data_IF_438303124536
#
_entry.id   IF_438303124536
#
_cell.length_a   1.000
_cell.length_b   1.000
_cell.length_c   1.000
_cell.angle_alpha   90.00
_cell.angle_beta   90.00
_cell.angle_gamma   90.00
#
_symmetry.space_group_name_H-M   'P 1'
#
loop_
_entity.id
_entity.type
_entity.pdbx_description
1 polymer ?
#
# COMPACT_ATOMS: atom_id res chain seq x y z
N UNK A 1 -22.57 -53.61 13.78
CA UNK A 1 -21.81 -52.31 14.57
C UNK A 1 -21.04 -53.06 14.83
N UNK A 2 -19.11 -53.06 14.97
CA UNK A 2 -19.04 -51.60 14.33
C UNK A 2 -18.21 -51.35 12.85
N UNK A 3 -17.62 -50.18 12.46
CA UNK A 3 -16.59 -50.28 11.38
C UNK A 3 -14.84 -49.74 12.29
N UNK A 4 -13.94 -49.54 11.73
CA UNK A 4 -13.55 -48.22 10.61
C UNK A 4 -12.28 -48.85 9.91
N UNK A 5 -11.96 -48.54 8.59
CA UNK A 5 -11.88 -47.62 8.08
C UNK A 5 -9.65 -47.78 8.22
N UNK A 6 -8.94 -47.88 7.57
CA UNK A 6 -7.77 -47.28 7.20
C UNK A 6 -6.98 -47.64 6.36
N UNK A 7 -7.05 -46.75 5.01
CA UNK A 7 -5.94 -47.18 3.55
C UNK A 7 -5.07 -46.30 3.47
N UNK A 8 -3.76 -47.16 4.40
CA UNK A 8 -2.56 -46.39 4.42
C UNK A 8 -2.01 -45.99 2.89
N UNK A 9 -1.97 -45.53 2.63
CA UNK A 9 -0.89 -44.57 1.47
C UNK A 9 0.64 -44.26 2.19
N UNK A 10 1.09 -44.99 2.21
CA UNK A 10 2.74 -44.92 2.51
C UNK A 10 3.00 -44.04 0.67
N UNK A 11 3.54 -43.02 0.57
CA UNK A 11 4.80 -42.92 -0.70
C UNK A 11 5.84 -42.32 0.02
N UNK A 12 7.04 -43.28 0.23
CA UNK A 12 8.10 -42.96 0.27
C UNK A 12 8.75 -42.79 -0.74
N UNK A 13 8.67 -41.36 -0.80
CA UNK A 13 9.78 -40.41 -2.06
C UNK A 13 11.70 -40.17 -1.46
N UNK A 14 11.74 -41.10 -2.34
CA UNK A 14 13.25 -41.29 -2.41
C UNK A 14 14.16 -40.19 -3.31
N UNK A 15 14.17 -38.82 -3.32
CA UNK A 15 14.66 -38.01 -4.38
C UNK A 15 16.21 -38.29 -4.47
N UNK A 16 17.07 -39.54 -5.53
CA UNK A 16 17.97 -39.09 -6.34
C UNK A 16 18.21 -38.00 -7.05
N UNK A 17 18.92 -36.97 -6.70
CA UNK A 17 19.12 -35.99 -7.56
C UNK A 17 20.30 -36.19 -8.86
N UNK A 18 20.15 -36.11 -9.80
CA UNK A 18 20.90 -36.21 -10.89
C UNK A 18 20.86 -34.11 -11.86
N UNK A 19 21.61 -33.81 -11.63
CA UNK A 19 21.27 -32.30 -11.59
C UNK A 19 22.34 -32.45 -13.56
N UNK A 20 21.38 -32.26 -14.53
CA UNK A 20 21.39 -32.19 -15.95
C UNK A 20 20.87 -30.90 -16.18
N UNK A 21 21.90 -30.27 -17.00
CA UNK A 21 21.81 -28.69 -18.17
C UNK A 21 21.60 -27.41 -17.61
N UNK A 22 21.97 -26.74 -17.38
CA UNK A 22 21.99 -25.05 -17.01
C UNK A 22 22.34 -24.49 -18.01
N UNK A 23 21.04 -24.54 -19.02
CA UNK A 23 21.05 -23.75 -20.51
C UNK A 23 21.30 -21.88 -20.18
N UNK A 24 21.87 -21.18 -20.88
CA UNK A 24 22.03 -20.36 -20.91
C UNK A 24 20.75 -19.39 -21.10
N UNK A 25 20.54 -18.51 -20.47
CA UNK A 25 19.02 -17.55 -20.16
C UNK A 25 19.79 -16.46 -20.07
N UNK A 26 19.94 -16.18 -21.65
CA UNK A 26 19.82 -14.80 -22.52
C UNK A 26 18.68 -13.94 -21.72
N UNK A 27 19.05 -13.14 -20.54
CA UNK A 27 17.80 -12.31 -20.33
C UNK A 27 17.30 -11.20 -21.49
N UNK A 28 16.41 -10.60 -21.63
CA UNK A 28 15.28 -10.25 -21.98
C UNK A 28 15.68 -8.70 -21.79
N UNK A 29 16.33 -7.99 -22.24
CA UNK A 29 16.91 -6.89 -21.65
C UNK A 29 16.04 -5.77 -22.73
N UNK A 30 14.99 -5.31 -21.48
CA UNK A 30 14.21 -4.39 -22.16
C UNK A 30 14.53 -2.97 -21.67
N UNK A 31 14.69 -2.28 -22.94
CA UNK A 31 15.82 -1.00 -22.96
C UNK A 31 14.31 0.22 -22.35
N UNK A 32 14.13 0.30 -21.17
CA UNK A 32 13.03 0.85 -20.54
C UNK A 32 13.55 3.02 -20.40
N UNK A 33 12.68 3.35 -21.40
CA UNK A 33 13.00 5.11 -20.81
C UNK A 33 11.43 5.64 -21.18
N UNK A 34 10.46 5.96 -20.10
CA UNK A 34 9.83 7.15 -19.81
C UNK A 34 9.46 6.80 -18.24
N UNK A 35 8.76 5.93 -17.92
CA UNK A 35 8.61 5.71 -16.78
C UNK A 35 9.39 4.18 -15.79
N UNK A 36 10.21 4.44 -14.67
CA UNK A 36 11.30 3.11 -14.38
C UNK A 36 10.00 1.57 -14.40
N UNK A 37 10.11 0.85 -14.72
CA UNK A 37 9.06 -0.82 -15.15
C UNK A 37 8.86 -1.26 -13.65
N UNK A 38 9.52 -0.82 -12.64
CA UNK A 38 8.68 -1.26 -11.35
C UNK A 38 8.56 0.23 -10.32
N UNK A 39 8.49 1.06 -11.16
CA UNK A 39 7.67 2.38 -9.87
C UNK A 39 6.16 1.80 -9.76
N UNK A 40 5.88 1.40 -8.46
CA UNK A 40 4.60 1.30 -8.18
C UNK A 40 3.99 1.98 -7.67
N UNK A 41 5.18 2.65 -6.41
CA UNK A 41 5.15 3.69 -5.54
C UNK A 41 4.96 5.16 -6.29
N UNK A 42 4.52 5.70 -6.46
CA UNK A 42 4.35 6.91 -7.02
C UNK A 42 4.15 8.55 -5.81
N UNK A 43 4.25 9.83 -6.29
CA UNK A 43 4.25 10.59 -5.31
C UNK A 43 2.65 11.25 -5.56
N UNK A 44 1.78 10.68 -4.77
CA UNK A 44 0.23 10.62 -4.42
C UNK A 44 0.11 11.44 -3.32
N UNK A 45 -0.52 12.05 -3.58
CA UNK A 45 -1.33 13.07 -2.28
C UNK A 45 -1.36 12.55 -1.22
N UNK A 46 -1.35 13.13 -0.16
CA UNK A 46 -1.63 12.59 1.22
C UNK A 46 -2.82 12.00 1.52
N UNK A 47 -3.40 13.06 0.95
CA UNK A 47 -5.25 13.21 0.99
C UNK A 47 -5.81 12.14 0.72
N UNK A 48 -5.24 11.63 -0.80
CA UNK A 48 -5.95 10.63 -1.41
C UNK A 48 -5.78 8.93 -0.59
N UNK A 49 -4.40 8.87 -0.31
CA UNK A 49 -4.09 7.69 0.56
C UNK A 49 -4.96 7.59 1.88
N UNK A 50 -5.38 8.76 2.83
CA UNK A 50 -5.72 8.56 3.88
C UNK A 50 -7.37 8.76 3.49
N UNK A 51 -8.10 8.79 2.53
CA UNK A 51 -9.32 8.40 2.09
C UNK A 51 -9.48 6.82 1.49
N UNK A 52 -8.35 6.29 1.10
CA UNK A 52 -8.25 4.69 0.73
C UNK A 52 -8.25 3.61 2.11
N UNK A 53 -7.09 4.00 3.03
CA UNK A 53 -6.48 3.53 3.57
C UNK A 53 -6.59 4.17 5.22
N UNK A 54 -6.73 5.04 5.38
CA UNK A 54 -7.23 5.56 6.94
C UNK A 54 -8.18 5.15 7.78
N UNK A 55 -7.98 5.72 8.80
CA UNK A 55 -8.51 5.69 10.19
C UNK A 55 -10.14 5.42 10.16
N UNK A 56 -10.58 6.56 9.50
CA UNK A 56 -12.01 6.44 9.22
C UNK A 56 -12.37 6.02 8.81
N UNK A 57 -11.74 4.88 6.90
CA UNK A 57 -12.43 4.58 6.32
C UNK A 57 -12.23 3.08 7.20
N UNK A 58 -11.59 2.84 7.73
CA UNK A 58 -11.16 1.51 8.60
C UNK A 58 -12.74 1.34 9.87
N UNK A 59 -12.68 2.63 10.28
CA UNK A 59 -14.15 2.34 11.15
C UNK A 59 -15.26 2.11 10.59
N UNK A 60 -15.46 2.60 9.39
CA UNK A 60 -16.62 2.52 8.58
C UNK A 60 -16.88 1.18 8.45
N UNK A 61 -16.37 0.28 8.11
CA UNK A 61 -16.45 -1.23 7.59
C UNK A 61 -16.56 -1.94 9.01
N UNK A 62 -17.39 -3.33 9.12
CA UNK A 62 -16.91 -4.48 10.03
C UNK A 62 -15.96 -5.09 9.96
N UNK A 63 -15.56 -5.03 8.36
CA UNK A 63 -14.28 -6.07 8.70
C UNK A 63 -12.87 -4.80 8.82
N UNK A 64 -13.14 -3.32 8.53
CA UNK A 64 -12.18 -2.50 8.98
C UNK A 64 -12.34 -2.35 10.60
N UNK A 65 -13.46 -2.41 11.44
CA UNK A 65 -12.92 -2.66 12.71
C UNK A 65 -12.39 -4.17 13.08
N UNK A 66 -12.43 -5.11 12.49
CA UNK A 66 -11.92 -6.47 12.71
C UNK A 66 -10.07 -6.01 12.71
N UNK A 67 -9.68 -5.52 11.67
CA UNK A 67 -8.23 -5.15 11.31
C UNK A 67 -7.64 -4.20 12.92
N UNK A 68 -8.25 -3.72 12.54
CA UNK A 68 -7.85 -2.80 13.83
C UNK A 68 -7.85 -3.40 15.54
N UNK A 69 -8.96 -4.22 15.68
CA UNK A 69 -8.88 -4.98 16.64
C UNK A 69 -7.66 -6.07 16.60
N UNK A 70 -7.57 -6.63 15.76
CA UNK A 70 -6.15 -7.48 15.47
C UNK A 70 -4.77 -6.46 15.82
N UNK A 71 -4.82 -5.39 15.48
CA UNK A 71 -3.90 -4.41 15.09
C UNK A 71 -3.48 -4.43 16.31
N UNK A 72 -4.29 -3.90 17.05
CA UNK A 72 -4.33 -3.31 18.86
C UNK A 72 -3.67 -4.86 19.32
N UNK A 73 -4.31 -6.43 19.55
CA UNK A 73 -3.94 -7.31 19.95
C UNK A 73 -3.03 -7.57 19.89
N UNK A 74 -1.61 -7.26 18.81
CA UNK A 74 -0.90 -7.38 18.44
C UNK A 74 0.22 -5.81 18.89
N UNK A 75 -0.55 -4.99 19.95
CA UNK A 75 0.59 -3.91 20.22
C UNK A 75 1.14 -3.08 19.27
N UNK A 76 0.14 -3.00 17.94
CA UNK A 76 1.19 -2.17 17.16
C UNK A 76 0.69 -0.61 17.12
N UNK A 77 2.23 -0.24 17.84
CA UNK A 77 2.00 1.21 18.18
C UNK A 77 1.75 2.21 17.31
N UNK A 78 1.41 1.82 15.49
CA UNK A 78 0.94 2.39 14.98
C UNK A 78 -0.31 1.72 14.10
N UNK A 79 -1.57 2.35 14.36
CA UNK A 79 -2.58 1.28 14.20
C UNK A 79 -3.11 1.85 12.55
N UNK A 80 -2.72 3.27 11.78
CA UNK A 80 -3.27 3.11 10.41
C UNK A 80 -2.02 4.42 9.84
N UNK A 81 -1.15 4.00 8.93
CA UNK A 81 0.24 4.57 8.59
C UNK A 81 -0.19 5.54 7.49
N UNK A 82 -1.38 5.51 7.10
CA UNK A 82 -1.94 6.93 6.41
C UNK A 82 -3.12 7.35 6.87
N UNK A 83 -2.75 7.94 7.96
CA UNK A 83 -3.69 9.13 8.44
C UNK A 83 -3.21 10.13 7.82
N UNK A 84 -3.77 11.42 7.48
CA UNK A 84 -3.83 12.38 7.52
C UNK A 84 -4.65 13.44 8.23
N UNK A 85 -4.28 14.33 9.21
CA UNK A 85 -5.13 15.51 10.06
C UNK A 85 -5.59 16.19 8.68
N UNK A 86 -6.65 17.29 9.14
CA UNK A 86 -7.46 17.99 8.45
C UNK A 86 -6.79 19.14 8.51
N UNK A 87 -5.79 19.47 9.27
CA UNK A 87 -5.18 20.86 9.50
C UNK A 87 -3.94 20.43 10.41
N UNK A 88 -2.92 22.00 10.02
CA UNK A 88 -1.63 21.91 11.10
C UNK A 88 -0.54 21.84 9.60
N UNK A 89 0.43 21.55 10.14
CA UNK A 89 1.71 21.21 8.78
C UNK A 89 1.62 19.74 7.99
N UNK A 90 1.23 19.08 8.45
CA UNK A 90 1.24 17.48 7.73
C UNK A 90 -0.19 17.42 6.94
N UNK A 91 -1.21 19.12 6.78
CA UNK A 91 -2.48 19.07 6.25
C UNK A 91 -2.00 19.36 4.51
N UNK A 92 -2.27 18.74 3.99
CA UNK A 92 -2.67 19.11 2.30
C UNK A 92 -3.44 20.27 2.02
N UNK A 93 -2.99 21.59 2.47
CA UNK A 93 -3.75 22.58 2.20
C UNK A 93 -2.85 22.71 0.31
N UNK A 94 -4.46 22.63 -0.22
CA UNK A 94 -4.51 23.60 -1.57
C UNK A 94 -3.50 24.80 -1.32
N UNK A 95 -2.12 25.27 -2.09
CA UNK A 95 -2.33 26.92 -2.07
C UNK A 95 -3.37 27.48 -2.58
N UNK A 96 -3.81 28.36 -1.26
CA UNK A 96 -5.23 29.43 -1.53
C UNK A 96 -4.67 30.40 -1.74
N UNK A 97 -4.51 30.40 -3.53
CA UNK A 97 -4.35 32.09 -4.06
C UNK A 97 -5.03 33.24 -3.15
N UNK A 98 -4.07 33.96 -2.52
CA UNK A 98 -4.59 35.02 -2.28
C UNK A 98 -5.15 35.93 -3.47
N UNK A 99 -6.49 36.44 -3.32
CA UNK A 99 -6.61 37.68 -3.94
C UNK A 99 -6.03 38.86 -4.08
N UNK A 100 -4.82 39.07 -4.79
CA UNK A 100 -3.99 40.45 -5.58
C UNK A 100 -5.33 41.32 -4.72
N UNK A 101 -5.20 42.15 -4.13
CA UNK A 101 -5.36 43.43 -3.41
C UNK A 101 -4.76 44.57 -4.62
N UNK A 102 -5.16 44.71 -6.15
CA UNK A 102 -4.74 45.94 -6.53
C UNK A 102 -5.34 47.27 -5.40
N UNK A 103 -4.43 48.19 -4.76
CA UNK A 103 -3.89 49.07 -4.34
C UNK A 103 -3.61 49.93 -5.72
N UNK A 104 -4.89 50.27 -6.59
CA UNK A 104 -5.00 51.29 -7.44
C UNK A 104 -4.65 52.41 -6.45
N UNK A 105 -3.33 53.44 -6.51
CA UNK A 105 -2.81 54.40 -5.98
C UNK A 105 -3.65 55.48 -7.00
N UNK A 106 -4.30 55.92 -6.94
CA UNK A 106 -5.11 56.93 -7.43
C UNK A 106 -4.10 58.07 -7.28
N UNK A 107 -3.19 58.60 -8.33
CA UNK A 107 -2.07 59.66 -8.13
C UNK A 107 -3.01 61.04 -8.91
N UNK A 108 -3.82 61.61 -7.53
CA UNK A 108 -4.00 63.09 -8.16
C UNK A 108 -2.65 63.75 -8.50
N UNK A 109 -2.41 64.08 -9.15
CA UNK A 109 -1.61 65.85 -9.59
C UNK A 109 -1.97 66.26 -11.30
#
# INVERSE_FOLDING_TARGET
MPSPESFGLSLGLDLKSNNGMREKRCGLVVRAKKFTLCQTKRNRSRKSLARTHGFRKRMSTTSGRAIIARRRAKGRWTLCTKSNPSSGKLACVGQAQMPSCNTEASSKQ
#
